data_IF_090375743250
#
_entry.id   IF_090375743250
#
_cell.length_a   1.000
_cell.length_b   1.000
_cell.length_c   1.000
_cell.angle_alpha   90.00
_cell.angle_beta   90.00
_cell.angle_gamma   90.00
#
_symmetry.space_group_name_H-M   'P 1'
#
loop_
_entity.id
_entity.type
_entity.pdbx_description
1 polymer ?
#
# COMPACT_ATOMS: atom_id res chain seq x y z
N UNK A 1 -10.06 -31.62 8.91
CA UNK A 1 -11.56 -31.80 8.38
C UNK A 1 -10.99 -29.96 7.56
N UNK A 2 -11.59 -29.99 6.37
CA UNK A 2 -11.91 -27.98 5.88
C UNK A 2 -13.05 -28.45 5.77
N UNK A 3 -13.31 -27.30 6.51
CA UNK A 3 -14.57 -26.47 5.93
C UNK A 3 -14.68 -25.99 4.84
N UNK A 4 -15.98 -26.80 3.90
CA UNK A 4 -15.95 -26.12 2.35
C UNK A 4 -15.84 -24.29 2.97
N UNK A 5 -15.45 -23.88 2.25
CA UNK A 5 -15.92 -21.80 2.33
C UNK A 5 -17.40 -22.19 1.75
N UNK A 6 -18.28 -21.64 2.39
CA UNK A 6 -19.75 -21.04 2.00
C UNK A 6 -19.73 -19.94 1.02
N UNK A 7 -20.53 -20.36 -0.23
CA UNK A 7 -20.70 -19.44 -1.69
C UNK A 7 -20.27 -17.84 -1.43
N UNK A 8 -20.81 -17.30 -0.57
CA UNK A 8 -20.52 -16.29 -0.38
C UNK A 8 -19.11 -15.98 -0.22
N UNK A 9 -18.79 -16.37 0.66
CA UNK A 9 -17.26 -16.21 1.25
C UNK A 9 -15.97 -16.71 0.43
N UNK A 10 -16.21 -17.64 -0.56
CA UNK A 10 -15.60 -17.71 -1.52
C UNK A 10 -15.53 -16.73 -3.05
N UNK A 11 -16.52 -15.87 -2.93
CA UNK A 11 -16.76 -14.95 -3.85
C UNK A 11 -16.40 -13.44 -2.92
N UNK A 12 -15.92 -13.41 -2.22
CA UNK A 12 -15.55 -12.25 -1.11
C UNK A 12 -13.74 -12.53 -1.71
N UNK A 13 -13.56 -13.79 -1.38
CA UNK A 13 -11.64 -14.15 -1.09
C UNK A 13 -11.89 -13.30 -2.95
N UNK A 14 -12.16 -14.26 -3.73
CA UNK A 14 -12.24 -14.00 -5.71
C UNK A 14 -12.30 -12.52 -5.23
N UNK A 15 -13.21 -11.77 -4.61
CA UNK A 15 -13.47 -9.72 -5.00
C UNK A 15 -12.30 -9.65 -4.53
N UNK A 16 -11.59 -9.74 -3.47
CA UNK A 16 -10.53 -9.15 -2.67
C UNK A 16 -9.43 -9.56 -3.45
N UNK A 17 -9.12 -10.52 -4.09
CA UNK A 17 -7.82 -10.95 -5.03
C UNK A 17 -7.68 -9.76 -6.04
N UNK A 18 -9.19 -9.86 -6.98
CA UNK A 18 -9.38 -9.12 -7.70
C UNK A 18 -9.27 -7.31 -7.98
N UNK A 19 -9.55 -7.07 -6.53
CA UNK A 19 -9.39 -5.50 -5.74
C UNK A 19 -8.00 -5.24 -5.80
N UNK A 20 -7.00 -6.39 -5.06
CA UNK A 20 -5.22 -6.18 -5.46
C UNK A 20 -5.04 -6.28 -6.67
N UNK A 21 -5.67 -7.16 -7.20
CA UNK A 21 -5.18 -6.75 -8.76
C UNK A 21 -5.33 -5.35 -9.68
N UNK A 22 -6.64 -5.28 -9.60
CA UNK A 22 -6.79 -3.53 -10.11
C UNK A 22 -6.41 -2.48 -9.33
N UNK A 23 -5.91 -2.73 -7.70
CA UNK A 23 -5.52 -1.78 -7.01
C UNK A 23 -3.95 -2.10 -7.68
N UNK A 24 -3.61 -2.30 -8.52
CA UNK A 24 -1.92 -2.21 -8.92
C UNK A 24 -1.84 -1.37 -9.92
N UNK A 25 -2.78 -0.92 -10.62
CA UNK A 25 -3.04 0.05 -11.64
C UNK A 25 -2.42 -0.20 -13.02
N UNK A 26 -1.42 -1.44 -13.22
CA UNK A 26 -1.04 -1.34 -14.48
C UNK A 26 -2.07 -2.37 -15.31
N UNK A 27 -2.73 -3.76 -15.34
CA UNK A 27 -3.31 -4.10 -16.17
C UNK A 27 -4.30 -3.59 -16.41
N UNK A 28 -5.71 -2.89 -15.77
CA UNK A 28 -6.44 -2.06 -16.19
C UNK A 28 -6.17 -0.94 -17.29
N UNK A 29 -5.43 -0.21 -16.95
CA UNK A 29 -5.16 1.18 -17.81
C UNK A 29 -3.98 0.37 -19.02
N UNK A 30 -3.39 -0.87 -18.65
CA UNK A 30 -2.77 -0.96 -20.03
C UNK A 30 -3.92 -2.17 -21.01
N UNK A 31 -4.81 -2.45 -20.54
CA UNK A 31 -5.75 -3.39 -21.13
C UNK A 31 -6.23 -1.77 -21.98
N UNK A 32 -6.78 -0.80 -21.04
CA UNK A 32 -7.24 0.59 -21.89
C UNK A 32 -6.19 0.96 -23.33
N UNK A 33 -5.21 0.94 -23.06
CA UNK A 33 -4.26 1.60 -23.98
C UNK A 33 -4.42 0.54 -24.92
N UNK A 34 -4.02 -0.44 -24.92
CA UNK A 34 -4.17 -1.66 -25.93
C UNK A 34 -5.35 -1.63 -27.03
N UNK A 35 -6.71 -1.57 -26.26
CA UNK A 35 -7.89 -1.20 -26.73
C UNK A 35 -8.25 -0.44 -26.88
N UNK A 36 -7.77 0.85 -27.23
CA UNK A 36 -8.31 2.45 -27.30
C UNK A 36 -7.54 3.32 -26.73
N UNK A 37 -7.70 4.69 -27.83
CA UNK A 37 -7.27 5.66 -27.30
C UNK A 37 -7.38 6.69 -25.81
N UNK A 38 -6.34 7.16 -24.99
CA UNK A 38 -6.56 7.76 -23.78
C UNK A 38 -6.53 8.97 -23.86
N UNK A 39 -7.99 9.96 -23.62
CA UNK A 39 -8.20 11.14 -23.83
C UNK A 39 -7.46 11.55 -22.41
N UNK A 40 -6.29 12.28 -22.67
CA UNK A 40 -5.59 13.37 -21.57
C UNK A 40 -4.98 12.69 -20.52
N UNK A 41 -4.87 12.86 -19.42
CA UNK A 41 -4.13 12.58 -18.27
C UNK A 41 -4.49 10.67 -18.01
N UNK A 42 -3.98 10.14 -17.24
CA UNK A 42 -4.81 8.92 -16.98
C UNK A 42 -5.43 8.86 -15.51
N UNK A 43 -5.28 9.90 -14.69
CA UNK A 43 -6.34 10.85 -13.84
C UNK A 43 -7.52 11.00 -14.36
N UNK A 44 -8.20 11.18 -16.00
CA UNK A 44 -8.47 11.95 -16.68
C UNK A 44 -9.72 10.62 -17.62
N UNK A 45 -9.02 9.76 -17.93
CA UNK A 45 -10.09 9.05 -18.10
C UNK A 45 -11.29 8.36 -17.85
N UNK A 46 -12.47 9.14 -17.98
CA UNK A 46 -13.54 8.94 -17.28
C UNK A 46 -13.74 7.01 -17.51
N UNK A 47 -13.74 6.60 -18.90
CA UNK A 47 -14.12 5.54 -19.06
C UNK A 47 -13.26 3.92 -17.98
N UNK A 48 -11.75 4.73 -17.63
CA UNK A 48 -11.33 3.87 -16.66
C UNK A 48 -11.70 4.36 -15.36
N UNK A 49 -12.05 5.77 -14.77
CA UNK A 49 -12.65 6.04 -13.31
C UNK A 49 -14.20 5.41 -13.27
N UNK A 50 -14.94 5.09 -13.85
CA UNK A 50 -15.97 4.59 -14.17
C UNK A 50 -16.09 2.91 -13.83
N UNK A 51 -15.25 2.81 -14.67
CA UNK A 51 -14.61 1.07 -14.28
C UNK A 51 -14.38 0.75 -12.73
N UNK A 52 -13.58 1.63 -12.31
CA UNK A 52 -12.85 1.71 -10.59
C UNK A 52 -13.75 1.73 -9.78
N UNK A 53 -14.90 2.60 -10.59
CA UNK A 53 -16.31 2.84 -9.42
C UNK A 53 -17.32 1.32 -9.40
N UNK A 54 -17.20 1.18 -10.66
CA UNK A 54 -18.09 -0.31 -10.87
C UNK A 54 -17.33 -1.36 -10.18
N UNK A 55 -16.21 -1.49 -9.76
CA UNK A 55 -15.44 -2.58 -9.79
C UNK A 55 -15.20 -2.95 -7.78
N UNK A 56 -15.52 -1.60 -7.30
CA UNK A 56 -15.10 -1.29 -6.10
C UNK A 56 -16.73 -1.00 -5.33
N UNK A 57 -17.51 -0.54 -6.16
CA UNK A 57 -19.17 -1.04 -6.01
C UNK A 57 -19.51 -2.94 -5.68
N UNK A 58 -19.19 -2.55 -6.89
CA UNK A 58 -19.74 -5.22 -7.15
C UNK A 58 -18.66 -5.37 -6.20
N UNK A 59 -17.43 -4.77 -5.58
CA UNK A 59 -16.53 -5.74 -4.36
C UNK A 59 -17.19 -4.92 -3.40
N UNK A 60 -17.92 -4.02 -3.05
CA UNK A 60 -18.59 -3.41 -1.33
C UNK A 60 -19.97 -4.89 -0.98
N UNK A 61 -20.61 -4.87 -2.29
CA UNK A 61 -21.51 -5.18 -2.60
C UNK A 61 -21.82 -6.98 -2.22
N UNK A 62 -20.41 -7.42 -2.58
CA UNK A 62 -19.86 -8.92 -2.30
C UNK A 62 -19.52 -9.05 -1.27
N UNK A 63 -18.34 -8.11 -0.49
CA UNK A 63 -18.45 -7.64 0.60
C UNK A 63 -19.31 -7.75 2.04
N UNK A 64 -20.60 -7.10 1.52
CA UNK A 64 -21.88 -7.03 2.69
C UNK A 64 -22.42 -8.37 2.46
N UNK A 65 -22.83 -9.06 1.59
CA UNK A 65 -23.49 -10.81 1.48
C UNK A 65 -22.23 -11.55 1.85
N UNK A 66 -20.49 -11.32 2.60
CA UNK A 66 -20.01 -12.08 3.19
C UNK A 66 -19.77 -12.10 4.52
N UNK A 67 -20.53 -11.17 5.34
CA UNK A 67 -20.35 -11.09 6.28
C UNK A 67 -21.58 -11.89 7.34
N UNK A 68 -20.77 -12.38 8.29
CA UNK A 68 -21.15 -13.00 8.89
C UNK A 68 -22.27 -12.36 10.04
N UNK A 69 -23.86 -13.25 10.56
CA UNK A 69 -24.48 -12.49 11.70
C UNK A 69 -24.01 -13.58 12.54
N UNK A 70 -23.69 -12.82 14.03
CA UNK A 70 -24.49 -11.68 14.50
C UNK A 70 -23.34 -10.29 14.31
N UNK A 71 -22.38 -10.37 13.56
CA UNK A 71 -21.18 -9.84 13.28
C UNK A 71 -21.38 -8.14 12.56
N UNK A 72 -22.88 -8.39 12.36
CA UNK A 72 -23.44 -6.88 11.76
C UNK A 72 -23.62 -6.25 12.52
N UNK A 73 -23.78 -6.19 13.80
CA UNK A 73 -24.18 -4.76 14.47
C UNK A 73 -22.94 -4.48 15.10
N UNK A 74 -21.93 -5.31 15.83
CA UNK A 74 -20.91 -4.97 16.50
C UNK A 74 -19.38 -4.85 15.62
N UNK A 75 -19.57 -4.84 14.17
CA UNK A 75 -18.51 -4.94 13.65
C UNK A 75 -17.99 -3.30 13.22
N UNK A 76 -19.75 -2.98 13.07
CA UNK A 76 -19.64 -1.01 12.89
C UNK A 76 -19.32 -0.16 13.84
N UNK A 77 -18.88 -0.85 14.72
CA UNK A 77 -18.66 0.16 15.62
C UNK A 77 -17.07 0.74 15.52
N UNK A 78 -17.19 2.59 15.79
CA UNK A 78 -15.55 3.12 15.24
C UNK A 78 -14.34 2.16 16.42
N UNK A 79 -13.99 1.33 15.68
CA UNK A 79 -12.39 0.94 15.91
C UNK A 79 -11.21 2.28 16.10
N UNK A 80 -10.88 2.19 16.92
CA UNK A 80 -9.92 3.27 17.32
C UNK A 80 -9.06 3.64 16.13
N UNK A 81 -8.36 2.90 15.30
CA UNK A 81 -7.51 3.41 13.90
C UNK A 81 -8.67 3.38 12.84
N UNK A 82 -9.81 3.40 13.16
CA UNK A 82 -10.84 3.49 12.28
C UNK A 82 -11.41 5.46 12.15
N UNK A 83 -11.51 5.67 13.42
CA UNK A 83 -12.23 7.06 13.36
C UNK A 83 -10.76 8.02 12.74
N UNK A 84 -9.49 7.74 12.84
CA UNK A 84 -8.29 8.91 12.39
C UNK A 84 -9.08 7.89 10.75
N UNK A 85 -8.60 6.86 10.49
CA UNK A 85 -8.57 6.50 8.81
C UNK A 85 -9.70 7.10 8.14
N UNK A 86 -11.17 7.54 8.69
CA UNK A 86 -12.49 8.05 8.15
C UNK A 86 -12.30 9.74 8.41
N UNK A 87 -11.18 10.39 9.42
CA UNK A 87 -10.89 11.80 9.53
C UNK A 87 -10.10 12.02 8.51
N UNK A 88 -8.93 11.57 8.40
CA UNK A 88 -8.23 11.30 7.19
C UNK A 88 -9.06 11.53 5.62
N UNK A 89 -9.65 10.34 5.86
CA UNK A 89 -10.53 10.69 4.04
C UNK A 89 -11.41 11.47 3.63
N UNK A 90 -12.26 12.67 5.43
CA UNK A 90 -13.07 13.57 5.03
C UNK A 90 -12.16 14.34 4.76
N UNK A 91 -10.87 14.53 5.14
CA UNK A 91 -9.90 16.04 5.09
C UNK A 91 -9.79 15.96 3.56
N UNK A 92 -9.13 14.76 2.63
CA UNK A 92 -8.92 15.03 1.62
C UNK A 92 -10.22 15.08 0.60
N UNK A 93 -11.35 14.57 0.84
CA UNK A 93 -12.69 14.64 0.10
C UNK A 93 -12.82 16.55 0.44
N UNK A 94 -12.79 16.49 2.15
CA UNK A 94 -12.97 18.20 2.15
C UNK A 94 -12.08 19.45 1.59
N UNK A 95 -10.45 18.97 1.37
CA UNK A 95 -10.00 19.46 0.23
C UNK A 95 -10.66 19.55 -1.18
N UNK A 96 -11.91 18.96 -2.00
CA UNK A 96 -12.48 19.78 -2.99
C UNK A 96 -12.73 20.72 -2.98
N UNK A 97 -13.06 21.31 -1.45
CA UNK A 97 -13.83 22.39 -1.15
C UNK A 97 -12.94 23.95 -1.38
N UNK A 98 -11.55 23.88 -1.19
CA UNK A 98 -10.84 24.85 -1.77
C UNK A 98 -9.87 24.82 -2.65
N UNK A 99 -9.56 23.58 -3.37
CA UNK A 99 -9.31 23.15 -4.49
C UNK A 99 -8.97 24.00 -5.43
N UNK A 100 -7.87 24.36 -6.25
CA UNK A 100 -7.84 24.83 -7.44
C UNK A 100 -8.36 24.02 -8.84
N UNK A 101 -8.64 22.75 -8.38
CA UNK A 101 -8.87 21.89 -9.52
C UNK A 101 -10.14 20.97 -8.78
N UNK A 102 -11.37 21.45 -7.76
CA UNK A 102 -12.41 20.58 -7.35
C UNK A 102 -12.91 19.55 -8.09
N UNK A 103 -13.25 19.11 -9.39
CA UNK A 103 -13.93 17.87 -9.95
C UNK A 103 -12.42 16.73 -10.04
N UNK A 104 -11.54 17.06 -9.83
CA UNK A 104 -10.20 16.58 -10.07
C UNK A 104 -10.05 15.57 -8.72
N UNK A 105 -9.76 16.77 -7.41
CA UNK A 105 -9.64 16.54 -6.39
C UNK A 105 -11.43 15.64 -5.48
N UNK A 106 -11.88 15.75 -5.71
CA UNK A 106 -13.14 15.44 -6.02
C UNK A 106 -13.37 13.73 -6.31
N UNK A 107 -13.10 13.30 -7.68
CA UNK A 107 -13.04 12.48 -8.14
C UNK A 107 -12.03 11.25 -7.49
N UNK A 108 -10.79 12.10 -7.41
CA UNK A 108 -9.21 11.05 -6.55
C UNK A 108 -9.99 10.58 -5.50
N UNK A 109 -10.49 11.76 -4.41
CA UNK A 109 -10.76 11.40 -2.67
C UNK A 109 -12.10 10.25 -3.36
N UNK A 110 -12.78 10.43 -3.36
CA UNK A 110 -14.19 9.70 -3.66
C UNK A 110 -13.76 7.77 -4.43
N UNK A 111 -12.80 8.05 -4.98
CA UNK A 111 -12.44 6.91 -5.46
C UNK A 111 -11.36 6.07 -4.53
N UNK A 112 -10.48 6.77 -3.62
CA UNK A 112 -9.85 6.20 -2.62
C UNK A 112 -10.86 6.13 -1.33
N UNK A 113 -11.95 6.99 -1.12
CA UNK A 113 -12.92 5.77 -0.37
C UNK A 113 -13.68 5.11 -0.10
N UNK A 114 -13.92 5.07 -1.89
CA UNK A 114 -14.61 4.02 -2.05
C UNK A 114 -13.96 2.41 -2.37
N UNK A 115 -12.49 2.68 -2.80
CA UNK A 115 -11.56 1.47 -2.73
C UNK A 115 -11.04 0.84 -1.35
N UNK A 116 -11.05 1.80 -0.17
CA UNK A 116 -10.96 1.71 1.42
C UNK A 116 -12.32 1.12 1.84
N UNK A 117 -13.20 1.73 1.46
CA UNK A 117 -14.56 0.91 1.97
C UNK A 117 -14.67 -0.05 1.16
N UNK A 118 -14.65 -0.75 0.14
CA UNK A 118 -14.52 -2.21 -0.33
C UNK A 118 -13.67 -2.90 0.00
N UNK A 119 -12.40 -2.59 0.30
CA UNK A 119 -11.47 -3.46 1.13
C UNK A 119 -12.07 -3.33 2.36
N UNK A 120 -12.06 -2.52 3.61
CA UNK A 120 -12.58 -2.61 4.48
C UNK A 120 -14.06 -3.73 4.62
N UNK A 121 -14.74 -3.34 3.87
CA UNK A 121 -15.88 -4.71 4.24
C UNK A 121 -15.50 -5.83 3.55
N UNK A 122 -14.81 -6.16 2.42
CA UNK A 122 -14.30 -7.76 2.28
C UNK A 122 -13.62 -8.12 3.60
N UNK A 123 -12.95 -7.77 3.61
CA UNK A 123 -11.52 -7.95 4.95
C UNK A 123 -12.72 -8.19 6.44
N UNK A 124 -13.69 -7.35 6.45
CA UNK A 124 -14.43 -7.25 7.82
C UNK A 124 -15.36 -9.02 7.82
N UNK A 125 -15.65 -9.02 5.87
CA UNK A 125 -16.35 -10.64 6.01
C UNK A 125 -15.41 -11.71 5.83
N UNK A 126 -14.31 -11.81 6.05
CA UNK A 126 -13.46 -12.93 5.59
C UNK A 126 -12.90 -13.33 6.77
N UNK A 127 -12.19 -14.84 6.64
CA UNK A 127 -11.19 -15.23 7.56
C UNK A 127 -10.37 -14.90 8.04
N UNK A 128 -9.45 -15.26 9.36
CA UNK A 128 -7.82 -14.26 9.29
C UNK A 128 -6.85 -14.72 7.91
N UNK A 129 -6.07 -13.66 8.15
CA UNK A 129 -5.07 -14.30 6.77
C UNK A 129 -5.59 -14.47 5.42
N UNK A 130 -6.60 -13.90 5.06
CA UNK A 130 -6.85 -13.88 3.61
C UNK A 130 -6.49 -12.74 3.12
N UNK A 131 -6.32 -11.80 3.79
CA UNK A 131 -5.64 -10.63 3.11
C UNK A 131 -4.08 -11.07 2.57
N UNK A 132 -3.69 -11.32 3.54
CA UNK A 132 -2.08 -11.89 3.33
C UNK A 132 -2.07 -12.47 1.88
N UNK A 133 -3.21 -14.04 1.74
CA UNK A 133 -3.30 -15.20 0.53
C UNK A 133 -3.64 -14.26 -0.71
N UNK A 134 -4.67 -13.13 -0.46
CA UNK A 134 -5.10 -12.31 -1.55
C UNK A 134 -3.85 -11.52 -2.07
N UNK A 135 -2.98 -10.59 -1.24
CA UNK A 135 -1.66 -10.02 -1.82
C UNK A 135 -0.79 -11.32 -2.84
N UNK A 136 -0.79 -12.52 -1.97
CA UNK A 136 0.16 -13.53 -2.71
C UNK A 136 -0.27 -14.11 -3.95
N UNK A 137 -1.56 -14.38 -4.09
CA UNK A 137 -2.33 -14.87 -5.22
C UNK A 137 -2.10 -13.37 -6.57
N UNK A 138 -2.57 -12.09 -5.97
CA UNK A 138 -2.57 -11.21 -6.91
C UNK A 138 -0.96 -10.33 -7.37
N UNK A 139 0.14 -11.04 -6.30
CA UNK A 139 1.09 -10.47 -6.99
C UNK A 139 1.52 -11.56 -7.55
N UNK A 140 1.47 -12.71 -7.56
CA UNK A 140 2.09 -14.06 -8.12
C UNK A 140 1.92 -13.93 -9.40
N UNK A 141 0.08 -13.19 -9.97
CA UNK A 141 -0.62 -13.21 -11.19
C UNK A 141 -0.14 -12.19 -12.11
N UNK A 142 0.45 -11.12 -11.34
CA UNK A 142 0.79 -9.57 -11.78
C UNK A 142 2.08 -10.05 -11.97
N UNK A 143 3.07 -11.01 -11.29
CA UNK A 143 4.37 -11.04 -11.66
C UNK A 143 4.74 -11.43 -13.32
N UNK A 144 3.72 -13.07 -12.98
CA UNK A 144 3.95 -14.56 -14.19
C UNK A 144 3.17 -13.07 -15.50
N UNK A 145 2.19 -12.57 -15.36
CA UNK A 145 1.12 -11.76 -16.45
C UNK A 145 2.68 -10.84 -17.34
N UNK A 146 3.39 -10.14 -16.04
CA UNK A 146 4.41 -9.37 -16.78
C UNK A 146 5.51 -10.22 -17.18
N UNK A 147 6.11 -11.03 -16.87
CA UNK A 147 6.80 -12.09 -17.70
C UNK A 147 6.51 -13.02 -19.07
N UNK A 148 5.41 -13.09 -19.07
CA UNK A 148 4.33 -13.46 -20.15
C UNK A 148 4.25 -12.19 -20.97
N UNK A 149 4.39 -10.82 -20.72
CA UNK A 149 3.94 -9.73 -21.28
C UNK A 149 5.58 -9.68 -22.27
N UNK A 150 6.86 -9.36 -21.28
CA UNK A 150 7.77 -9.44 -21.57
C UNK A 150 8.07 -10.38 -22.49
N UNK A 151 8.14 -11.67 -22.71
CA UNK A 151 8.67 -12.64 -23.64
C UNK A 151 7.64 -12.89 -24.81
N UNK A 152 6.78 -12.46 -24.93
CA UNK A 152 5.68 -12.14 -25.96
C UNK A 152 5.97 -10.91 -26.52
N UNK A 153 6.85 -9.99 -25.88
CA UNK A 153 7.37 -8.68 -27.22
C UNK A 153 6.12 -7.42 -26.54
N UNK A 154 5.49 -7.51 -25.95
CA UNK A 154 4.49 -6.59 -25.75
C UNK A 154 4.88 -5.53 -25.12
N UNK A 155 4.19 -4.36 -26.20
CA UNK A 155 4.63 -3.11 -26.67
C UNK A 155 5.23 -2.22 -25.23
N UNK A 156 6.17 -1.11 -24.55
CA UNK A 156 6.39 -1.11 -23.86
C UNK A 156 6.55 -1.85 -22.27
N UNK A 157 6.49 -3.16 -22.67
CA UNK A 157 6.95 -4.02 -21.37
C UNK A 157 8.14 -4.32 -21.13
N UNK A 158 9.19 -3.77 -22.05
CA UNK A 158 10.22 -2.66 -21.79
C UNK A 158 10.54 -1.49 -21.84
N UNK A 159 11.23 -0.86 -20.89
CA UNK A 159 11.77 0.58 -20.71
C UNK A 159 12.35 0.98 -21.92
N UNK A 160 12.50 2.11 -22.01
CA UNK A 160 14.42 2.57 -23.26
C UNK A 160 15.43 1.80 -22.99
N UNK A 161 15.63 1.55 -21.84
CA UNK A 161 16.77 0.85 -20.97
C UNK A 161 17.06 -0.09 -20.53
N UNK A 162 15.89 -1.54 -21.06
CA UNK A 162 15.88 -2.85 -21.51
C UNK A 162 15.37 -3.07 -20.02
N UNK A 163 14.72 -2.69 -19.22
CA UNK A 163 14.17 -2.84 -17.54
C UNK A 163 13.19 -3.60 -18.02
N UNK A 164 12.82 -3.87 -16.88
CA UNK A 164 11.07 -4.73 -17.30
C UNK A 164 9.92 -3.72 -16.47
N UNK A 165 8.91 -3.44 -17.44
CA UNK A 165 7.95 -2.95 -17.09
C UNK A 165 6.74 -3.93 -16.43
N UNK A 166 7.33 -4.94 -17.30
CA UNK A 166 5.59 -5.70 -17.55
C UNK A 166 4.30 -4.92 -17.85
N UNK A 167 3.30 -5.29 -17.68
CA UNK A 167 1.63 -4.65 -17.47
C UNK A 167 1.78 -3.50 -16.55
N UNK A 168 2.85 -3.10 -16.34
CA UNK A 168 2.59 -1.69 -15.38
C UNK A 168 3.13 -0.43 -16.43
N UNK A 169 2.91 0.91 -15.86
CA UNK A 169 3.25 1.89 -15.98
C UNK A 169 4.45 2.41 -16.07
N UNK A 170 5.13 1.95 -15.69
CA UNK A 170 6.77 1.96 -15.13
C UNK A 170 7.19 1.01 -14.37
N UNK A 171 8.91 0.45 -14.75
CA UNK A 171 9.19 -0.20 -13.86
C UNK A 171 9.29 -0.38 -12.27
N UNK A 172 9.29 0.50 -11.86
CA UNK A 172 9.07 0.87 -10.44
C UNK A 172 7.72 0.57 -9.91
N UNK A 173 6.38 0.72 -10.13
CA UNK A 173 5.51 -0.07 -10.13
C UNK A 173 5.39 -1.33 -9.98
N UNK A 174 5.95 -2.17 -11.20
CA UNK A 174 6.28 -3.69 -10.92
C UNK A 174 7.00 -4.04 -10.39
N UNK A 175 8.22 -2.99 -10.34
CA UNK A 175 9.19 -3.52 -8.83
C UNK A 175 8.69 -3.38 -7.58
N UNK A 176 7.53 -2.63 -7.16
CA UNK A 176 7.15 -2.66 -5.77
C UNK A 176 6.01 -3.61 -5.64
N UNK A 177 4.93 -4.15 -7.13
CA UNK A 177 4.58 -5.33 -6.71
C UNK A 177 5.31 -7.15 -6.39
N UNK A 178 6.25 -6.81 -7.15
CA UNK A 178 7.34 -7.81 -6.97
C UNK A 178 7.95 -7.91 -5.48
N UNK A 179 8.20 -6.40 -5.33
CA UNK A 179 8.97 -6.51 -3.79
C UNK A 179 7.44 -6.81 -2.65
N UNK A 180 6.33 -6.62 -2.59
CA UNK A 180 5.18 -7.11 -1.88
C UNK A 180 5.04 -8.28 -1.89
N UNK A 181 5.00 -9.33 -3.10
CA UNK A 181 5.18 -10.46 -3.10
C UNK A 181 6.17 -11.24 -2.65
N UNK A 182 7.48 -10.99 -3.12
CA UNK A 182 8.55 -11.18 -1.73
C UNK A 182 8.45 -11.12 -0.40
N UNK A 183 8.09 -9.97 0.29
CA UNK A 183 7.81 -9.81 1.48
C UNK A 183 6.60 -10.72 2.09
N UNK A 184 5.71 -10.46 1.45
CA UNK A 184 4.46 -11.85 1.69
C UNK A 184 4.85 -12.95 1.65
N UNK A 185 5.72 -13.53 0.67
CA UNK A 185 5.70 -15.04 0.00
C UNK A 185 7.07 -15.01 1.75
N UNK A 186 7.65 -14.71 1.88
CA UNK A 186 8.40 -14.39 3.00
C UNK A 186 7.81 -14.89 4.79
N UNK A 187 7.12 -13.49 4.87
CA UNK A 187 6.35 -13.48 6.01
C UNK A 187 5.21 -15.43 6.25
N UNK A 188 4.60 -15.17 4.81
CA UNK A 188 3.80 -16.56 5.50
C UNK A 188 4.49 -17.98 5.56
N UNK A 189 5.81 -18.12 4.69
CA UNK A 189 6.68 -18.87 5.50
C UNK A 189 7.02 -18.62 6.90
N UNK A 190 7.34 -17.57 7.60
CA UNK A 190 7.90 -17.20 8.84
C UNK A 190 6.93 -18.04 9.68
N UNK A 191 5.16 -17.92 9.61
CA UNK A 191 4.34 -18.10 10.15
C UNK A 191 4.28 -19.26 9.86
N UNK A 192 4.48 -19.89 9.09
CA UNK A 192 3.99 -21.39 8.92
C UNK A 192 5.23 -22.47 8.67
N UNK A 193 6.62 -21.99 9.60
CA UNK A 193 7.52 -22.59 9.14
C UNK A 193 7.69 -24.20 9.64
N UNK A 194 6.76 -24.91 10.76
CA UNK A 194 6.71 -26.51 10.54
C UNK A 194 5.93 -26.88 9.74
N UNK A 195 5.73 -25.99 8.15
CA UNK A 195 4.59 -26.79 7.11
C UNK A 195 5.91 -26.73 6.18
N UNK A 196 6.87 -27.50 5.95
CA UNK A 196 7.58 -28.01 4.46
C UNK A 196 7.14 -27.86 3.59
N UNK A 197 6.19 -27.64 2.86
CA UNK A 197 5.12 -27.49 1.88
C UNK A 197 5.03 -26.22 1.55
N UNK A 198 4.25 -25.70 2.65
CA UNK A 198 4.17 -24.09 2.65
C UNK A 198 5.54 -23.31 2.40
N UNK A 199 7.11 -23.73 3.13
CA UNK A 199 8.08 -22.80 2.83
C UNK A 199 8.31 -23.21 1.69
N UNK A 200 8.30 -24.70 1.16
CA UNK A 200 8.89 -24.25 -0.31
C UNK A 200 8.07 -23.92 -1.22
N UNK A 201 6.81 -23.82 -1.34
CA UNK A 201 5.65 -23.01 -2.13
C UNK A 201 6.13 -21.41 -1.87
N UNK A 202 6.14 -21.09 -0.78
CA UNK A 202 6.82 -19.49 -0.53
C UNK A 202 8.61 -19.37 -0.74
N UNK A 203 8.70 -20.28 -0.89
CA UNK A 203 10.60 -20.03 -1.65
C UNK A 203 10.41 -20.06 -3.18
N UNK A 204 9.48 -20.45 -3.62
CA UNK A 204 9.52 -20.58 -5.60
C UNK A 204 8.58 -19.01 -5.79
N UNK A 205 7.65 -18.76 -4.82
CA UNK A 205 7.20 -17.65 -5.08
C UNK A 205 7.80 -16.43 -4.86
N UNK A 206 8.43 -16.37 -3.77
CA UNK A 206 9.50 -15.37 -3.14
C UNK A 206 11.15 -15.30 -4.67
N UNK A 207 11.27 -16.10 -4.80
CA UNK A 207 12.53 -16.65 -5.81
C UNK A 207 12.08 -16.13 -7.14
N UNK A 208 11.02 -16.45 -7.78
CA UNK A 208 10.55 -15.60 -9.32
C UNK A 208 10.09 -14.18 -8.55
N UNK A 209 9.59 -13.75 -7.90
CA UNK A 209 9.17 -12.34 -7.15
C UNK A 209 11.02 -11.86 -7.75
N UNK A 210 11.79 -12.19 -6.87
CA UNK A 210 12.90 -12.08 -6.52
C UNK A 210 13.87 -11.33 -8.17
N UNK A 211 13.86 -12.39 -8.65
CA UNK A 211 13.84 -12.15 -10.18
C UNK A 211 12.86 -11.35 -11.07
N UNK A 212 11.98 -11.20 -11.05
CA UNK A 212 11.39 -10.24 -11.55
C UNK A 212 11.71 -8.74 -10.84
N UNK A 213 12.02 -8.29 -9.65
CA UNK A 213 12.53 -7.29 -9.29
C UNK A 213 13.70 -6.77 -9.94
N UNK A 214 14.86 -8.01 -9.64
CA UNK A 214 15.77 -7.26 -10.27
C UNK A 214 16.01 -7.03 -11.67
N UNK A 215 15.07 -7.47 -12.58
CA UNK A 215 14.95 -7.12 -13.91
C UNK A 215 14.37 -5.81 -14.07
N UNK A 216 13.49 -5.16 -13.12
CA UNK A 216 12.82 -3.63 -12.91
C UNK A 216 14.09 -3.13 -12.47
N UNK A 217 14.62 -3.27 -11.70
CA UNK A 217 15.81 -2.29 -10.80
C UNK A 217 15.20 -1.58 -9.92
N UNK A 218 14.52 -1.81 -9.61
CA UNK A 218 13.37 -0.58 -8.32
C UNK A 218 14.41 -0.71 -7.04
N UNK A 219 15.00 0.50 -6.82
CA UNK A 219 15.31 0.25 -5.22
C UNK A 219 14.53 0.06 -4.17
N UNK A 220 13.93 1.15 -4.09
CA UNK A 220 12.36 1.53 -3.10
C UNK A 220 11.95 0.79 -2.54
N UNK A 221 11.44 -0.45 -3.62
CA UNK A 221 10.35 -1.64 -3.35
C UNK A 221 11.45 -2.43 -2.67
N UNK A 222 12.56 -2.61 -2.92
CA UNK A 222 13.36 -3.57 -1.92
C UNK A 222 13.98 -3.40 -0.66
N UNK A 223 13.93 -1.83 -0.05
CA UNK A 223 14.50 -1.44 0.76
C UNK A 223 12.67 -1.23 1.52
N UNK A 224 11.67 -1.24 0.83
CA UNK A 224 10.49 -1.85 1.80
C UNK A 224 9.99 -2.83 2.24
N UNK A 225 10.67 -3.59 1.29
CA UNK A 225 10.44 -4.99 1.51
C UNK A 225 11.40 -5.94 2.65
N UNK A 226 13.05 -5.24 2.61
CA UNK A 226 13.43 -6.17 3.41
C UNK A 226 13.26 -5.22 5.12
N UNK A 227 13.01 -3.76 5.08
CA UNK A 227 12.86 -3.03 5.92
C UNK A 227 11.29 -4.03 6.89
N UNK A 228 10.40 -4.24 5.89
CA UNK A 228 9.12 -4.97 6.39
C UNK A 228 8.86 -6.49 6.69
N UNK A 229 10.35 -7.21 6.17
CA UNK A 229 10.90 -8.47 6.68
C UNK A 229 11.42 -8.40 7.96
N UNK A 230 12.06 -7.41 7.96
CA UNK A 230 13.32 -7.05 9.35
C UNK A 230 11.98 -7.11 10.44
N UNK A 231 11.05 -6.38 10.60
CA UNK A 231 10.18 -6.09 11.16
C UNK A 231 9.14 -7.25 11.64
N UNK A 232 9.32 -8.00 10.85
CA UNK A 232 8.12 -9.11 10.77
C UNK A 232 9.20 -10.13 11.51
N UNK A 233 10.24 -10.55 11.37
CA UNK A 233 10.89 -11.52 11.82
C UNK A 233 11.80 -10.93 13.04
N UNK A 234 11.44 -9.65 13.62
CA UNK A 234 11.92 -8.99 14.74
C UNK A 234 10.33 -9.43 15.58
N UNK A 235 9.21 -9.14 15.08
CA UNK A 235 7.95 -9.71 15.80
C UNK A 235 8.33 -11.49 16.32
N UNK A 236 8.68 -12.15 15.38
CA UNK A 236 8.61 -13.40 15.38
C UNK A 236 9.57 -14.08 16.23
N UNK A 237 10.87 -13.01 16.49
CA UNK A 237 12.15 -13.43 17.62
C UNK A 237 11.41 -13.07 18.86
N UNK A 238 10.92 -11.68 18.78
CA UNK A 238 10.21 -11.42 20.22
C UNK A 238 9.59 -12.29 20.70
N UNK A 239 8.44 -12.65 20.14
CA UNK A 239 7.22 -13.15 20.97
C UNK A 239 8.20 -15.14 21.50
N UNK A 240 9.35 -15.07 20.53
CA UNK A 240 9.78 -16.42 21.12
C UNK A 240 10.60 -16.54 22.29
N UNK A 241 11.17 -15.10 22.81
CA UNK A 241 12.20 -14.74 23.96
C UNK A 241 11.53 -14.57 25.26
N UNK A 242 11.72 -14.74 26.00
CA UNK A 242 11.34 -14.68 27.59
C UNK A 242 12.29 -13.48 28.41
N UNK A 243 11.65 -13.12 29.40
CA UNK A 243 13.05 -12.42 30.21
C UNK A 243 13.40 -10.58 29.71
N UNK A 244 14.37 -11.06 29.93
CA UNK A 244 15.96 -9.68 30.00
C UNK A 244 15.91 -9.30 28.55
N UNK A 245 15.66 -10.83 27.46
CA UNK A 245 16.22 -10.67 26.71
C UNK A 245 14.88 -10.51 25.43
N UNK A 246 13.77 -10.18 25.82
CA UNK A 246 12.39 -10.25 25.39
C UNK A 246 12.62 -8.44 25.67
N UNK A 247 12.68 -7.77 27.12
CA UNK A 247 12.96 -6.10 26.65
C UNK A 247 13.95 -5.87 26.25
N UNK A 248 15.37 -6.37 25.87
CA UNK A 248 16.39 -5.66 24.87
C UNK A 248 15.78 -6.04 23.31
N UNK A 249 15.02 -6.86 23.23
CA UNK A 249 14.45 -6.77 21.92
C UNK A 249 13.39 -6.05 21.64
N UNK A 250 13.05 -5.69 22.53
CA UNK A 250 11.69 -4.32 22.45
C UNK A 250 12.46 -3.28 22.39
N UNK A 251 13.64 -3.10 22.41
CA UNK A 251 14.08 -1.61 22.12
C UNK A 251 14.80 -1.40 20.51
N UNK A 252 15.00 -2.85 19.59
CA UNK A 252 15.49 -2.71 18.37
C UNK A 252 14.40 -2.11 17.21
N UNK A 253 13.19 -2.17 17.17
CA UNK A 253 12.48 -1.72 16.17
C UNK A 253 13.07 0.22 15.96
N UNK A 254 13.21 0.76 17.37
CA UNK A 254 13.96 2.23 17.39
C UNK A 254 14.89 2.28 16.56
N UNK A 255 16.07 1.45 16.89
CA UNK A 255 17.41 1.21 16.49
C UNK A 255 17.02 1.11 14.82
N UNK A 256 16.22 0.51 14.04
CA UNK A 256 16.07 0.10 12.78
C UNK A 256 15.11 0.97 12.00
N UNK A 257 14.18 1.68 13.19
CA UNK A 257 13.45 3.38 12.51
C UNK A 257 14.38 3.88 11.90
N UNK A 258 15.66 4.51 13.21
CA UNK A 258 16.74 5.37 13.19
C UNK A 258 17.74 5.11 12.07
N UNK A 259 17.75 3.71 11.78
CA UNK A 259 19.09 2.98 10.85
C UNK A 259 18.08 3.26 9.00
N UNK A 260 16.52 3.15 9.26
CA UNK A 260 15.95 3.53 7.77
C UNK A 260 16.07 4.87 7.97
N UNK A 261 15.96 5.49 8.65
CA UNK A 261 15.64 7.10 8.43
C UNK A 261 17.18 7.43 8.04
N UNK A 262 18.31 7.37 8.99
CA UNK A 262 19.45 7.62 8.47
C UNK A 262 20.27 6.92 7.00
N UNK A 263 19.33 5.87 6.76
CA UNK A 263 19.87 5.32 5.13
C UNK A 263 19.22 5.91 4.33
N UNK A 264 17.58 6.28 5.03
CA UNK A 264 16.96 7.69 3.54
C UNK A 264 17.53 8.81 3.29
N UNK A 265 18.32 9.39 4.46
CA UNK A 265 19.35 10.58 4.73
C UNK A 265 20.33 10.55 3.25
N UNK A 266 20.82 9.28 3.58
CA UNK A 266 22.59 8.64 3.80
C UNK A 266 22.06 8.32 2.20
N UNK A 267 21.27 8.22 1.08
CA UNK A 267 20.76 7.81 0.27
C UNK A 267 21.72 7.80 -1.02
N UNK A 268 22.45 9.18 -1.08
CA UNK A 268 23.35 9.08 -2.41
C UNK A 268 24.42 8.58 -2.61
N UNK A 269 24.62 8.32 -1.12
CA UNK A 269 26.09 7.18 -1.21
C UNK A 269 25.85 5.93 -0.79
N UNK A 270 24.46 5.53 -0.64
CA UNK A 270 24.15 4.05 -0.96
C UNK A 270 24.12 3.76 -2.33
N UNK A 271 23.22 4.43 -3.02
CA UNK A 271 22.97 3.88 -3.94
C UNK A 271 24.48 4.26 -5.15
N UNK A 272 24.95 4.85 -4.90
CA UNK A 272 26.78 4.50 -5.51
C UNK A 272 27.19 3.43 -5.33
N UNK A 273 27.62 2.82 -4.30
CA UNK A 273 28.41 1.50 -3.29
C UNK A 273 27.52 0.72 -4.35
N UNK A 274 25.97 0.28 -4.55
CA UNK A 274 25.83 -0.80 -4.77
C UNK A 274 25.27 -0.80 -6.95
N UNK A 275 26.40 0.22 -7.07
CA UNK A 275 26.61 -0.07 -8.32
C UNK A 275 25.13 0.57 -9.09
N UNK A 276 24.39 1.45 -8.81
CA UNK A 276 23.23 1.36 -9.21
C UNK A 276 23.03 2.53 -9.88
N UNK A 277 22.51 3.21 -10.96
CA UNK A 277 22.34 4.85 -11.07
C UNK A 277 21.20 4.83 -9.69
N UNK A 278 21.18 6.30 -9.45
CA UNK A 278 20.53 6.83 -8.35
C UNK A 278 18.82 6.83 -9.34
N UNK A 279 18.19 5.66 -8.34
CA UNK A 279 16.58 5.31 -8.68
C UNK A 279 15.74 6.82 -8.67
N UNK A 280 16.45 7.74 -7.88
CA UNK A 280 15.66 9.01 -7.77
C UNK A 280 16.51 10.25 -8.33
N UNK A 281 16.96 9.71 -9.43
CA UNK A 281 17.53 11.41 -10.48
C UNK A 281 16.15 11.94 -10.87
N UNK A 282 16.20 13.32 -10.30
CA UNK A 282 15.19 14.28 -10.50
C UNK A 282 14.21 14.31 -9.90
N UNK A 283 13.52 13.18 -9.23
CA UNK A 283 12.66 13.55 -7.79
C UNK A 283 12.70 13.85 -6.73
N UNK A 284 14.00 14.13 -6.07
CA UNK A 284 14.62 15.78 -5.23
C UNK A 284 14.00 16.71 -5.95
N UNK A 285 14.64 16.99 -6.92
CA UNK A 285 14.21 18.48 -7.92
C UNK A 285 13.25 18.95 -8.16
N UNK A 286 12.17 17.52 -8.66
CA UNK A 286 10.63 17.73 -8.32
C UNK A 286 10.15 18.40 -6.79
N UNK A 287 10.46 17.42 -5.81
CA UNK A 287 10.25 17.52 -4.34
C UNK A 287 10.73 19.12 -4.10
N UNK A 288 11.85 19.45 -4.67
CA UNK A 288 12.02 20.85 -4.21
C UNK A 288 10.61 22.11 -4.83
N UNK A 289 10.89 21.94 -5.91
CA UNK A 289 9.48 22.68 -6.81
C UNK A 289 7.96 22.57 -5.67
N UNK A 290 7.72 21.36 -5.13
CA UNK A 290 6.57 21.02 -4.32
C UNK A 290 6.63 21.67 -3.13
N UNK A 291 7.61 21.68 -2.73
CA UNK A 291 7.61 22.30 -1.30
C UNK A 291 7.64 23.74 -1.56
N UNK A 292 8.54 24.74 -3.00
CA UNK A 292 8.37 26.32 -2.97
C UNK A 292 6.86 26.23 -3.41
N UNK A 293 6.36 25.67 -3.95
CA UNK A 293 4.52 25.90 -4.23
C UNK A 293 3.81 25.85 -2.63
N UNK A 294 3.87 24.47 -1.93
CA UNK A 294 3.68 24.10 -0.61
C UNK A 294 3.45 25.72 0.22
N UNK A 295 4.60 26.37 -0.08
CA UNK A 295 4.57 27.69 1.13
C UNK A 295 3.46 28.65 0.51
N UNK A 296 2.77 28.72 -0.43
CA UNK A 296 1.75 29.36 -0.95
C UNK A 296 0.85 28.77 -0.17
N UNK A 297 0.59 27.25 0.33
CA UNK A 297 -0.74 27.21 0.81
C UNK A 297 -0.44 26.57 1.84
N UNK A 298 0.38 26.65 3.07
CA UNK A 298 0.83 25.89 4.29
C UNK A 298 -0.23 24.83 4.81
N UNK A 299 -1.54 25.64 5.06
CA UNK A 299 -2.02 24.94 5.93
C UNK A 299 -2.96 23.87 5.15
N UNK A 300 -3.36 24.02 4.25
CA UNK A 300 -4.87 23.46 3.50
C UNK A 300 -4.55 22.88 2.14
N UNK A 301 -3.09 23.37 1.47
CA UNK A 301 -2.60 22.79 0.28
C UNK A 301 -3.12 23.14 -0.88
N UNK A 302 -3.17 23.05 -1.71
CA UNK A 302 -3.62 23.26 -3.08
C UNK A 302 -5.23 22.16 -3.48
N UNK A 303 -5.37 21.45 -3.01
CA UNK A 303 -6.21 20.37 -3.10
C UNK A 303 -5.69 19.49 -3.14
N UNK A 304 -6.52 17.76 -2.68
CA UNK A 304 -5.66 16.33 -3.18
C UNK A 304 -5.74 16.29 -5.05
N UNK A 305 -4.72 15.87 -4.97
CA UNK A 305 -4.06 15.42 -6.60
C UNK A 305 -4.62 17.14 -7.39
N UNK A 306 -4.71 18.44 -6.77
CA UNK A 306 -5.17 19.67 -7.94
C UNK A 306 -3.63 20.07 -7.78
N UNK A 307 -2.74 20.50 -7.23
CA UNK A 307 -1.44 21.27 -7.06
C UNK A 307 -0.86 20.71 -8.12
N UNK A 308 -0.99 19.43 -9.43
CA UNK A 308 -0.43 19.31 -10.72
C UNK A 308 -0.81 19.76 -11.82
N UNK A 309 -2.11 21.04 -11.40
CA UNK A 309 -2.49 22.02 -12.35
C UNK A 309 -2.23 23.32 -12.04
N UNK A 310 -1.42 23.41 -10.91
CA UNK A 310 -1.24 24.80 -10.62
C UNK A 310 -0.08 24.88 -12.06
N UNK A 311 -0.08 26.55 -12.63
CA UNK A 311 0.54 26.90 -13.44
C UNK A 311 2.09 27.13 -13.31
N UNK A 312 2.34 27.92 -12.36
CA UNK A 312 3.87 28.08 -12.31
C UNK A 312 4.36 26.75 -11.64
N UNK A 313 3.66 25.69 -10.60
CA UNK A 313 4.43 24.34 -10.92
C UNK A 313 4.46 23.53 -11.86
N UNK A 314 3.79 23.40 -12.70
CA UNK A 314 3.93 23.11 -14.32
C UNK A 314 5.18 23.83 -15.03
N UNK A 315 5.23 25.07 -14.81
CA UNK A 315 6.77 26.02 -15.07
C UNK A 315 8.04 25.25 -14.78
N UNK A 316 7.97 25.19 -13.31
CA UNK A 316 8.91 25.03 -12.35
C UNK A 316 9.22 23.15 -12.86
N UNK A 317 8.08 22.26 -13.20
CA UNK A 317 8.31 20.96 -13.48
C UNK A 317 9.05 20.45 -15.01
N UNK A 318 8.79 21.80 -16.15
CA UNK A 318 9.12 21.93 -17.23
C UNK A 318 10.48 22.12 -17.42
N UNK A 319 11.03 23.42 -16.65
CA UNK A 319 12.45 23.71 -16.55
C UNK A 319 13.31 22.61 -15.92
N UNK A 320 12.94 21.64 -14.69
CA UNK A 320 13.80 20.54 -14.94
C UNK A 320 13.37 19.37 -15.95
N UNK A 321 12.93 19.37 -16.79
CA UNK A 321 12.44 18.50 -17.82
C UNK A 321 11.46 16.91 -17.18
N UNK A 322 10.74 17.56 -16.17
CA UNK A 322 10.04 16.82 -15.75
C UNK A 322 8.39 16.34 -15.70
N UNK A 323 7.99 15.29 -16.70
CA UNK A 323 6.35 15.52 -16.71
C UNK A 323 5.64 14.58 -16.40
N UNK A 324 5.82 14.21 -15.11
CA UNK A 324 4.75 13.63 -14.24
C UNK A 324 3.52 13.76 -13.32
N UNK A 325 3.00 13.25 -12.90
CA UNK A 325 1.73 13.69 -12.00
C UNK A 325 1.74 13.06 -10.69
N UNK A 326 3.08 13.07 -10.46
CA UNK A 326 2.54 12.27 -8.83
C UNK A 326 3.81 12.41 -8.03
N UNK A 327 3.77 12.95 -6.68
CA UNK A 327 4.88 13.09 -6.16
C UNK A 327 6.10 11.84 -5.95
N UNK A 328 5.44 11.01 -6.19
CA UNK A 328 6.53 9.54 -5.81
C UNK A 328 6.89 10.02 -4.69
N UNK A 329 5.95 9.78 -3.67
CA UNK A 329 6.14 10.65 -2.18
C UNK A 329 4.93 10.35 -1.51
N UNK A 330 4.05 9.76 -0.94
CA UNK A 330 2.29 10.07 -0.60
C UNK A 330 2.42 10.87 0.63
N UNK A 331 3.96 11.15 1.20
CA UNK A 331 3.61 12.22 2.28
C UNK A 331 3.50 13.47 1.42
N UNK A 332 4.14 13.93 0.94
CA UNK A 332 4.44 15.17 -0.03
C UNK A 332 3.45 15.61 -0.84
N UNK A 333 2.67 14.41 -1.22
CA UNK A 333 1.10 14.65 -1.87
C UNK A 333 -0.21 14.73 -1.29
N UNK A 334 0.20 14.32 0.41
CA UNK A 334 -1.04 14.68 1.03
C UNK A 334 -0.12 16.19 1.50
N UNK A 335 0.71 16.01 1.72
CA UNK A 335 1.22 17.65 2.03
C UNK A 335 0.74 19.28 0.50
N UNK A 336 1.28 18.05 0.07
CA UNK A 336 0.75 19.44 -1.47
C UNK A 336 -0.55 19.49 -1.79
N UNK A 337 -1.22 18.69 -1.31
CA UNK A 337 -2.74 18.24 -1.47
C UNK A 337 -3.30 18.94 -0.35
N UNK A 338 -3.17 18.46 0.60
CA UNK A 338 -4.36 19.31 1.50
C UNK A 338 -3.71 19.71 3.16
N UNK A 339 -1.83 20.70 2.33
CA UNK A 339 -1.31 20.82 3.82
C UNK A 339 -0.69 20.56 5.17
N UNK A 340 -0.76 21.61 5.94
CA UNK A 340 -0.45 20.87 7.21
C UNK A 340 -1.66 19.70 7.97
N UNK A 341 -2.97 20.48 7.83
CA UNK A 341 -4.00 19.47 8.18
C UNK A 341 -4.11 18.00 7.05
N UNK A 342 -3.73 17.96 6.29
CA UNK A 342 -4.09 16.35 5.83
C UNK A 342 -2.62 15.69 6.11
N UNK A 343 -1.48 16.23 6.76
CA UNK A 343 -0.50 15.92 6.94
C UNK A 343 -0.70 15.44 8.98
N UNK A 344 -1.21 16.34 9.60
CA UNK A 344 -1.64 15.88 11.02
C UNK A 344 -2.64 14.89 10.95
N UNK A 345 -3.91 14.50 10.27
CA UNK A 345 -4.39 13.45 9.81
C UNK A 345 -4.18 12.45 9.17
N UNK A 346 -3.23 12.39 8.84
CA UNK A 346 -2.63 11.06 8.30
C UNK A 346 -1.48 10.52 9.17
N UNK A 347 -0.74 11.68 9.85
CA UNK A 347 0.06 11.40 11.20
C UNK A 347 -0.47 10.38 12.48
N UNK A 348 -1.93 11.17 12.60
CA UNK A 348 -2.58 10.58 14.00
C UNK A 348 -3.48 9.17 13.51
N UNK A 349 -3.65 9.04 12.05
CA UNK A 349 -3.96 7.99 11.55
C UNK A 349 -3.02 6.73 11.96
N UNK A 350 -1.68 7.06 11.09
CA UNK A 350 -0.33 6.18 11.17
C UNK A 350 -0.06 6.08 12.59
N UNK A 351 -0.08 6.88 13.49
CA UNK A 351 -0.33 7.08 14.81
C UNK A 351 -0.86 6.16 15.70
N UNK A 352 -2.32 5.84 15.44
CA UNK A 352 -2.98 4.84 15.77
C UNK A 352 -2.98 3.69 15.24
N UNK A 353 -2.58 3.48 14.00
CA UNK A 353 -2.01 1.95 13.46
C UNK A 353 -1.21 1.91 14.19
N UNK A 354 -0.30 2.23 14.69
CA UNK A 354 1.44 1.82 14.77
C UNK A 354 0.72 1.24 16.34
N UNK A 355 0.06 1.90 17.18
CA UNK A 355 -0.14 2.10 18.69
C UNK A 355 -1.22 0.79 18.75
N UNK A 356 -2.12 0.30 18.17
CA UNK A 356 -3.13 -0.85 18.07
C UNK A 356 -1.77 -2.10 17.60
N UNK A 357 -0.89 -1.70 17.18
CA UNK A 357 -0.17 -3.05 16.54
C UNK A 357 1.04 -3.33 17.50
N UNK A 358 1.63 -2.25 18.30
CA UNK A 358 2.53 -2.54 19.55
C UNK A 358 1.55 -3.33 20.66
N UNK A 359 -0.02 -2.61 20.74
CA UNK A 359 -0.85 -3.29 22.25
C UNK A 359 -0.93 -5.05 21.60
N UNK A 360 -0.78 -5.14 20.20
CA UNK A 360 -1.25 -6.66 19.93
C UNK A 360 0.27 -7.32 19.56
N UNK A 361 1.46 -7.12 19.88
CA UNK A 361 2.75 -7.58 19.32
C UNK A 361 2.68 -9.37 19.69
N UNK A 362 1.94 -9.37 20.35
CA UNK A 362 1.88 -11.30 20.75
C UNK A 362 0.78 -12.21 19.77
N UNK A 363 0.13 -11.44 19.34
CA UNK A 363 -1.10 -12.13 18.53
C UNK A 363 -0.03 -12.94 17.47
N UNK A 364 -0.50 -14.20 16.99
CA UNK A 364 0.38 -14.76 16.02
C UNK A 364 0.60 -14.14 14.82
N UNK A 365 -0.50 -13.26 14.24
CA UNK A 365 -0.90 -12.61 13.02
C UNK A 365 0.14 -11.20 13.38
N UNK A 366 0.71 -10.99 14.32
CA UNK A 366 1.54 -9.73 14.43
C UNK A 366 2.57 -9.63 13.51
N UNK A 367 3.61 -10.52 12.95
CA UNK A 367 3.99 -10.54 12.03
C UNK A 367 3.95 -9.83 10.54
N UNK A 368 3.01 -10.48 10.28
CA UNK A 368 2.31 -9.59 9.07
C UNK A 368 1.59 -8.27 9.49
N UNK A 369 1.35 -7.46 10.60
CA UNK A 369 0.51 -6.69 10.58
C UNK A 369 1.78 -5.53 10.50
N UNK A 370 2.63 -5.65 11.63
CA UNK A 370 3.69 -4.90 11.84
C UNK A 370 4.66 -4.78 10.66
N UNK A 371 5.18 -6.07 9.85
CA UNK A 371 5.47 -5.59 8.12
C UNK A 371 4.95 -5.37 7.26
N UNK A 372 3.86 -5.52 7.12
CA UNK A 372 3.06 -4.69 6.33
C UNK A 372 2.90 -3.04 6.61
N UNK A 373 2.73 -2.65 8.18
CA UNK A 373 2.64 -1.15 8.17
C UNK A 373 4.38 -0.59 8.24
N UNK A 374 5.49 -1.42 8.12
CA UNK A 374 6.81 -0.78 7.91
C UNK A 374 6.80 -1.03 6.44
N UNK A 375 6.33 -1.67 6.00
CA UNK A 375 6.67 -1.81 4.25
C UNK A 375 5.52 -0.60 4.07
N UNK A 376 4.35 -0.24 4.37
CA UNK A 376 3.77 0.77 3.87
C UNK A 376 4.86 2.04 4.27
N UNK A 377 4.83 2.37 5.19
CA UNK A 377 5.47 3.53 5.24
C UNK A 377 6.95 4.01 4.83
N UNK A 378 7.71 2.53 4.56
CA UNK A 378 9.18 3.16 3.87
C UNK A 378 8.30 3.00 2.12
N UNK A 379 7.96 2.25 1.39
CA UNK A 379 7.25 1.96 0.27
C UNK A 379 6.76 3.63 -0.16
N UNK A 380 5.97 4.41 0.73
CA UNK A 380 5.42 5.67 0.70
C UNK A 380 6.43 6.77 0.46
N UNK A 381 7.61 6.43 0.76
CA UNK A 381 8.67 7.61 0.69
C UNK A 381 9.14 7.81 -0.85
N UNK A 382 9.32 6.59 -1.44
CA UNK A 382 9.82 6.47 -2.69
C UNK A 382 8.54 6.30 -3.99
N UNK A 383 7.14 6.20 -3.82
CA UNK A 383 5.74 5.66 -4.09
C UNK A 383 4.76 6.89 -3.33
N UNK A 384 3.84 6.98 -4.43
CA UNK A 384 2.70 7.90 -3.78
C UNK A 384 1.41 6.70 -4.10
N UNK A 385 1.40 5.90 -2.68
CA UNK A 385 0.63 4.96 -2.38
C UNK A 385 -0.37 5.57 -1.92
N UNK A 386 -0.72 6.82 -0.85
CA UNK A 386 -1.81 7.12 -0.22
C UNK A 386 -2.80 7.97 -2.08
N UNK A 387 -2.97 7.38 -2.43
CA UNK A 387 -4.17 7.99 -3.94
C UNK A 387 -4.76 6.66 -4.31
N UNK A 388 -5.98 6.92 -4.94
CA UNK A 388 -6.64 5.90 -5.63
C UNK A 388 -6.40 4.88 -5.76
N UNK A 389 -6.78 3.54 -6.16
CA UNK A 389 -6.24 2.23 -6.91
C UNK A 389 -4.88 1.94 -6.42
N UNK A 390 -4.46 2.24 -4.93
CA UNK A 390 -2.95 1.45 -4.66
C UNK A 390 -3.56 0.48 -4.05
N UNK A 391 -2.36 -0.42 -3.91
CA UNK A 391 -2.29 -1.93 -3.55
C UNK A 391 -2.13 -1.93 -2.06
N UNK A 392 -1.06 -0.98 -2.13
CA UNK A 392 -0.22 -0.86 -0.76
C UNK A 392 -1.37 0.11 0.47
N UNK A 393 -1.68 0.73 -0.12
CA UNK A 393 -2.95 1.51 0.87
C UNK A 393 -3.80 -0.03 1.18
N UNK A 394 -4.14 -0.67 -0.06
CA UNK A 394 -5.42 -1.75 0.21
C UNK A 394 -4.59 -2.51 1.50
N UNK A 395 -3.69 -3.06 1.72
CA UNK A 395 -2.80 -3.74 2.44
C UNK A 395 -3.09 -3.10 3.74
N UNK A 396 -2.63 -2.15 3.89
CA UNK A 396 -3.04 -0.99 5.55
C UNK A 396 -4.39 -1.34 5.83
N UNK A 397 -5.37 -0.86 4.81
CA UNK A 397 -6.31 -1.00 5.37
C UNK A 397 -6.98 -2.52 5.77
N UNK A 398 -6.76 -3.30 5.17
CA UNK A 398 -7.03 -4.52 5.53
C UNK A 398 -6.32 -5.00 6.75
N UNK A 399 -4.83 -4.71 7.35
CA UNK A 399 -4.41 -4.62 8.54
C UNK A 399 -5.31 -4.20 9.55
N UNK A 400 -5.62 -2.58 9.48
CA UNK A 400 -6.62 -2.16 10.08
C UNK A 400 -7.65 -3.03 10.42
N UNK A 401 -8.51 -3.35 9.58
CA UNK A 401 -9.51 -4.38 9.77
C UNK A 401 -9.08 -5.32 10.81
N UNK A 402 -8.19 -6.21 10.24
CA UNK A 402 -7.56 -7.27 10.76
C UNK A 402 -6.67 -7.04 12.56
N UNK A 403 -6.18 -6.63 12.95
CA UNK A 403 -5.93 -6.13 14.32
C UNK A 403 -7.38 -5.64 14.79
N UNK A 404 -7.87 -4.86 14.34
CA UNK A 404 -9.70 -4.29 15.05
C UNK A 404 -10.13 -5.97 15.37
N UNK A 405 -10.06 -6.50 15.08
CA UNK A 405 -10.98 -8.04 15.11
C UNK A 405 -10.27 -8.62 15.90
N UNK A 406 -8.94 -8.47 15.95
CA UNK A 406 -8.00 -9.30 16.86
C UNK A 406 -8.87 -8.76 18.66
N UNK A 407 -8.52 -7.76 18.83
CA UNK A 407 -9.26 -6.62 19.85
C UNK A 407 -10.36 -7.30 20.59
N UNK A 408 -11.28 -7.82 19.67
CA UNK A 408 -12.63 -8.48 20.00
C UNK A 408 -12.55 -9.89 20.62
N UNK A 409 -11.66 -10.75 19.73
CA UNK A 409 -11.34 -12.13 20.41
C UNK A 409 -10.35 -11.72 22.33
N UNK A 410 -9.90 -11.56 22.45
CA UNK A 410 -9.38 -11.34 23.55
C UNK A 410 -10.07 -11.09 25.16
N UNK A 411 -10.43 -12.20 26.03
CA UNK A 411 -11.84 -11.87 26.87
C UNK A 411 -11.38 -10.33 27.58
N UNK A 412 -12.61 -9.70 27.80
CA UNK A 412 -12.40 -8.57 28.61
C UNK A 412 -11.80 -9.03 29.84
N UNK A 413 -10.79 -8.70 30.51
CA UNK A 413 -10.17 -8.85 31.57
C UNK A 413 -11.28 -8.83 32.79
N UNK A 414 -11.54 -10.30 33.54
CA UNK A 414 -12.67 -9.84 34.42
C UNK A 414 -11.79 -8.64 35.68
N UNK A 415 -12.55 -7.96 36.17
CA UNK A 415 -11.70 -6.60 36.54
C UNK A 415 -11.96 -7.85 37.79
N UNK A 416 -10.49 -7.64 38.67
CA UNK A 416 -10.33 -8.40 39.93
C UNK A 416 -10.83 -6.95 40.63
N UNK A 417 -12.10 -7.64 41.18
CA UNK A 417 -12.49 -6.83 42.65
C UNK A 417 -12.43 -7.83 43.35
N UNK A 418 -11.14 -7.31 43.99
CA UNK A 418 -11.05 -7.81 45.52
C UNK A 418 -10.89 -6.41 46.43
#
# INVERSE_FOLDING_TARGET
MIRSASRPQLSARIALVLVFLVGMRGALYRLRIQFGPVGGSFLDDRPTQVAFFVIYAAATALGFRALRPPMSRRTLIPLIPLIPLVALLIVLVASSLWSIEAGRTLGQSLQLVAGTAAVYVLVSGLDEGESHRALLIAGTVATAVSVVAVALGWEWSTDGRGRMTGVFFNRNALGMVACSTLFAAIVWSLQRRRDHRAAFVAALIGASALVVWWRTGSATGMVAAVSGIFASAWVVVRQRSTGRLRRVIGIAPMVAVLGVLALVAARGTVTRWIGREPTLTGRTDTWDVIIEAWYRRPALGFGFFAGWFDPEVRAGLRVIGFNHWEAHNGYLEVLFGAGLLGVAALAWFLGAVGREIVGHLDDARAPWWTGSFVFFLVANVGETNIAANRFVWFVLVAVVVEISSARRSSPPDLAVTD
#
